data_IF_648951943804
#
_entry.id   IF_648951943804
#
_cell.length_a   1.000
_cell.length_b   1.000
_cell.length_c   1.000
_cell.angle_alpha   90.00
_cell.angle_beta   90.00
_cell.angle_gamma   90.00
#
_symmetry.space_group_name_H-M   'P 1'
#
loop_
_entity.id
_entity.type
_entity.pdbx_description
1 polymer ?
#
# COMPACT_ATOMS: atom_id res chain seq x y z
N UNK A 1 10.41 -17.52 -12.31
CA UNK A 1 10.23 -17.12 -11.11
C UNK A 1 9.27 -15.75 -10.99
N UNK A 2 8.03 -15.88 -10.93
CA UNK A 2 7.16 -14.97 -11.57
C UNK A 2 7.32 -13.16 -11.26
N UNK A 3 7.53 -11.97 -11.79
CA UNK A 3 7.31 -10.59 -12.05
C UNK A 3 6.08 -10.42 -12.04
N UNK A 4 4.91 -10.61 -11.83
CA UNK A 4 3.73 -10.00 -12.62
C UNK A 4 3.32 -8.43 -13.14
N UNK A 5 3.90 -8.75 -14.27
CA UNK A 5 3.96 -7.48 -15.22
C UNK A 5 2.30 -7.47 -15.32
N UNK A 6 1.31 -6.53 -15.41
CA UNK A 6 0.28 -6.47 -15.63
C UNK A 6 0.26 -5.54 -16.98
N UNK A 7 0.14 -5.72 -18.18
CA UNK A 7 -0.06 -5.07 -19.22
C UNK A 7 -1.04 -5.03 -19.83
N UNK A 8 -2.33 -4.07 -19.58
CA UNK A 8 -3.24 -4.42 -20.10
C UNK A 8 -3.36 -3.37 -21.50
N UNK A 9 -3.69 -3.95 -22.39
CA UNK A 9 -3.73 -3.91 -24.25
C UNK A 9 -5.67 -3.57 -24.55
N UNK A 10 -5.39 -2.64 -24.76
CA UNK A 10 -7.09 -2.77 -24.79
C UNK A 10 -7.26 -2.93 -26.98
N UNK A 11 -8.07 -3.58 -27.14
CA UNK A 11 -8.43 -4.27 -28.17
C UNK A 11 -9.84 -3.49 -28.42
N UNK A 12 -10.72 -2.32 -29.07
CA UNK A 12 -11.26 -2.15 -29.48
C UNK A 12 -12.70 -2.58 -30.61
N UNK A 13 -13.62 -3.00 -30.31
CA UNK A 13 -14.91 -3.48 -31.00
C UNK A 13 -15.85 -2.17 -30.59
N UNK A 14 -16.20 -1.30 -32.15
CA UNK A 14 -16.67 -0.62 -32.40
C UNK A 14 -18.26 -1.35 -32.42
N UNK A 15 -19.33 -0.96 -31.94
CA UNK A 15 -20.80 -0.63 -32.45
C UNK A 15 -21.14 0.47 -32.00
N UNK A 16 -22.10 1.26 -33.33
CA UNK A 16 -23.08 2.52 -33.08
C UNK A 16 -24.56 2.10 -32.37
N UNK A 17 -24.90 3.01 -32.55
CA UNK A 17 -26.15 3.62 -31.80
C UNK A 17 -26.67 4.17 -30.24
N UNK A 18 -26.95 5.42 -30.26
CA UNK A 18 -27.59 6.70 -30.88
C UNK A 18 -27.83 7.58 -29.67
N UNK A 19 -28.20 8.71 -30.72
CA UNK A 19 -29.11 10.27 -30.15
C UNK A 19 -29.52 10.13 -28.82
N UNK A 20 -29.45 11.23 -28.12
CA UNK A 20 -29.28 12.76 -27.70
C UNK A 20 -29.97 13.11 -26.76
N UNK A 21 -29.48 14.01 -25.60
CA UNK A 21 -30.29 15.28 -25.02
C UNK A 21 -29.70 15.93 -23.94
N UNK A 22 -29.44 17.30 -24.26
CA UNK A 22 -29.38 18.57 -23.64
C UNK A 22 -27.78 18.66 -22.74
N UNK A 23 -27.07 19.06 -22.82
CA UNK A 23 -25.69 19.85 -22.21
C UNK A 23 -25.88 21.44 -21.28
N UNK A 24 -25.41 21.62 -20.55
CA UNK A 24 -25.39 22.75 -19.85
C UNK A 24 -23.70 23.54 -20.63
N UNK A 25 -23.91 24.92 -20.24
CA UNK A 25 -22.51 25.44 -21.11
C UNK A 25 -21.13 24.87 -20.63
N UNK A 26 -19.86 25.13 -21.31
CA UNK A 26 -18.50 25.07 -20.40
C UNK A 26 -18.03 26.40 -20.09
N UNK A 27 -17.89 26.21 -18.72
CA UNK A 27 -16.60 27.47 -18.44
C UNK A 27 -16.65 27.09 -17.05
N UNK A 28 -16.19 26.43 -16.09
CA UNK A 28 -15.11 26.12 -15.24
C UNK A 28 -13.74 25.27 -15.24
N UNK A 29 -12.65 26.06 -15.85
CA UNK A 29 -11.42 25.77 -15.51
C UNK A 29 -11.27 25.42 -13.95
N UNK A 30 -11.52 23.98 -13.66
CA UNK A 30 -10.93 23.47 -12.57
C UNK A 30 -9.77 23.10 -12.27
N UNK A 31 -8.44 24.07 -11.58
CA UNK A 31 -7.60 23.89 -11.05
C UNK A 31 -7.66 22.48 -10.30
N UNK A 32 -6.84 21.61 -10.27
CA UNK A 32 -6.82 20.39 -9.35
C UNK A 32 -6.27 21.14 -8.19
N UNK A 33 -7.34 21.37 -7.24
CA UNK A 33 -6.59 21.36 -5.65
C UNK A 33 -5.81 20.43 -5.40
N UNK A 34 -4.74 20.95 -4.31
CA UNK A 34 -3.59 19.80 -3.95
C UNK A 34 -4.45 19.43 -3.29
N UNK A 35 -4.55 17.89 -3.29
CA UNK A 35 -5.43 16.86 -2.29
C UNK A 35 -4.50 16.83 -1.33
N UNK A 36 -4.89 17.44 -0.07
CA UNK A 36 -4.13 16.98 1.34
C UNK A 36 -4.48 15.25 1.69
N UNK A 37 -3.46 14.90 1.83
CA UNK A 37 -3.03 13.33 1.95
C UNK A 37 -3.95 13.23 2.99
N UNK A 38 -5.08 12.24 2.82
CA UNK A 38 -5.43 11.50 4.80
C UNK A 38 -4.52 10.88 5.24
N UNK A 39 -4.09 10.82 6.03
CA UNK A 39 -2.84 10.14 6.72
C UNK A 39 -3.79 8.84 7.52
N UNK A 40 -4.37 7.46 6.74
CA UNK A 40 -5.22 6.96 7.24
C UNK A 40 -4.61 6.10 9.01
N UNK A 41 -5.48 6.69 10.14
CA UNK A 41 -4.86 5.62 11.17
C UNK A 41 -4.70 4.39 11.47
N UNK A 42 -3.72 4.15 12.03
CA UNK A 42 -3.45 2.47 12.30
C UNK A 42 -4.67 1.82 12.67
N UNK A 43 -5.05 0.58 12.12
CA UNK A 43 -5.93 -0.51 12.50
C UNK A 43 -5.41 -1.31 13.31
N UNK A 44 -5.91 -2.04 14.52
CA UNK A 44 -5.33 -3.36 14.70
C UNK A 44 -6.90 -4.27 15.30
N UNK A 45 -6.23 -5.40 15.54
CA UNK A 45 -7.20 -6.31 15.61
C UNK A 45 -6.01 -7.72 16.15
N UNK A 46 -6.92 -7.61 17.48
CA UNK A 46 -5.92 -8.36 18.82
C UNK A 46 -6.73 -10.36 18.41
N UNK A 47 -5.78 -10.68 17.90
CA UNK A 47 -6.10 -12.47 18.39
C UNK A 47 -5.84 -12.72 19.61
N UNK A 48 -6.87 -13.20 20.49
CA UNK A 48 -6.65 -13.60 21.45
C UNK A 48 -6.02 -14.50 21.85
N UNK A 49 -5.14 -14.95 22.60
CA UNK A 49 -4.29 -16.21 22.91
C UNK A 49 -5.28 -17.30 24.24
N UNK A 50 -5.28 -18.34 23.71
CA UNK A 50 -5.80 -19.13 24.70
C UNK A 50 -5.05 -19.56 25.96
N UNK A 51 -5.87 -19.47 27.15
CA UNK A 51 -5.04 -19.26 28.08
C UNK A 51 -4.09 -20.54 28.50
N UNK A 52 -4.37 -21.69 27.88
CA UNK A 52 -3.06 -22.72 27.49
C UNK A 52 -1.59 -22.20 27.27
N UNK A 53 -1.76 -21.30 26.20
CA UNK A 53 -0.15 -20.79 25.80
C UNK A 53 0.67 -20.14 26.50
N UNK A 54 1.11 -20.99 27.85
CA UNK A 54 2.11 -20.45 28.90
C UNK A 54 3.49 -20.54 28.63
N UNK A 55 3.96 -20.36 27.57
CA UNK A 55 5.08 -20.65 27.75
C UNK A 55 6.11 -19.17 26.38
N UNK A 56 5.14 -18.20 25.37
CA UNK A 56 5.38 -17.61 24.59
C UNK A 56 5.24 -16.12 26.23
N UNK A 57 6.01 -15.25 26.25
CA UNK A 57 5.65 -14.39 26.39
C UNK A 57 5.62 -13.55 27.49
N UNK A 58 5.62 -12.57 28.18
CA UNK A 58 5.10 -11.55 28.93
C UNK A 58 3.81 -11.00 28.29
N UNK A 59 2.56 -11.53 28.45
CA UNK A 59 1.42 -11.29 28.00
C UNK A 59 1.11 -9.98 28.43
N UNK A 60 1.01 -8.60 27.30
CA UNK A 60 0.57 -7.45 27.45
C UNK A 60 1.75 -6.43 27.36
N UNK A 61 2.77 -7.26 26.66
CA UNK A 61 4.55 -5.89 26.27
C UNK A 61 3.68 -5.54 24.98
N UNK A 62 4.07 -4.16 25.12
CA UNK A 62 4.45 -3.27 24.03
C UNK A 62 5.34 -2.87 23.22
N UNK A 63 5.27 -3.19 21.96
CA UNK A 63 6.77 -2.99 20.85
C UNK A 63 6.75 -1.88 20.20
N UNK A 64 7.77 -0.92 20.04
CA UNK A 64 7.77 0.28 18.68
C UNK A 64 8.71 -0.80 18.04
N UNK A 65 8.20 -0.53 16.83
CA UNK A 65 8.02 -0.93 15.53
C UNK A 65 8.59 -0.02 14.52
N UNK A 66 10.02 0.43 14.16
CA UNK A 66 10.45 1.12 12.72
C UNK A 66 10.92 0.48 11.44
N UNK A 67 10.13 1.06 10.44
CA UNK A 67 10.01 0.40 9.61
C UNK A 67 10.93 1.40 8.42
N UNK A 68 11.89 0.27 7.78
CA UNK A 68 12.61 1.44 6.47
C UNK A 68 12.46 0.10 5.54
N UNK A 69 11.90 1.10 4.05
CA UNK A 69 12.25 0.71 3.07
C UNK A 69 12.97 1.31 1.88
N UNK A 70 13.97 0.11 0.93
CA UNK A 70 14.88 0.77 0.37
C UNK A 70 13.98 0.42 -1.17
N UNK A 71 13.82 0.77 -1.93
CA UNK A 71 13.80 0.48 -3.16
C UNK A 71 13.91 1.68 -3.99
N UNK A 72 14.65 1.02 -5.60
CA UNK A 72 15.28 1.89 -6.34
C UNK A 72 14.19 2.56 -7.11
N UNK A 73 12.73 1.75 -7.32
CA UNK A 73 12.07 2.50 -8.19
C UNK A 73 10.79 3.30 -7.56
N UNK A 74 10.91 3.17 -6.01
CA UNK A 74 9.92 3.67 -5.25
C UNK A 74 10.36 4.84 -3.84
N UNK A 75 9.24 5.45 -3.65
CA UNK A 75 10.06 5.96 -2.28
C UNK A 75 8.80 6.82 -1.64
N UNK A 76 9.04 6.09 -0.38
CA UNK A 76 7.99 6.30 0.83
C UNK A 76 8.28 6.48 1.94
N UNK A 77 7.24 7.46 2.97
CA UNK A 77 7.36 7.71 4.58
C UNK A 77 7.98 6.56 4.99
N UNK A 78 8.83 6.44 6.24
CA UNK A 78 9.23 4.89 6.73
C UNK A 78 8.10 5.19 8.38
N UNK A 79 6.86 4.16 8.56
CA UNK A 79 5.99 4.91 9.55
C UNK A 79 6.83 4.10 10.93
N UNK A 80 6.51 4.31 12.00
CA UNK A 80 6.84 3.53 13.18
C UNK A 80 4.67 3.47 13.85
N UNK A 81 5.55 1.98 14.51
CA UNK A 81 4.07 1.07 14.76
C UNK A 81 4.23 1.31 15.98
N UNK A 82 3.30 1.08 16.78
CA UNK A 82 3.39 0.30 18.18
C UNK A 82 2.21 -0.54 17.81
N UNK A 83 2.96 -1.76 18.33
CA UNK A 83 2.04 -3.16 18.30
C UNK A 83 2.48 -3.84 19.47
N UNK A 84 1.13 -4.29 19.78
CA UNK A 84 1.15 -4.94 21.60
C UNK A 84 1.15 -6.54 21.16
N UNK A 85 1.83 -7.42 22.17
CA UNK A 85 2.53 -8.72 21.68
C UNK A 85 1.64 -9.66 21.57
N UNK A 86 1.50 -10.24 20.49
CA UNK A 86 0.60 -11.03 19.76
C UNK A 86 -0.66 -10.63 19.01
N UNK A 87 -0.82 -9.03 18.81
CA UNK A 87 -1.52 -8.58 17.99
C UNK A 87 -1.48 -7.81 16.67
N UNK A 88 -2.15 -7.97 15.81
CA UNK A 88 -1.80 -7.64 14.28
C UNK A 88 -2.31 -6.18 14.13
N UNK A 89 -1.28 -5.46 13.82
CA UNK A 89 -1.74 -4.28 13.92
C UNK A 89 -1.41 -3.99 12.21
N UNK A 90 -2.10 -2.80 11.45
CA UNK A 90 -2.01 -2.71 10.34
C UNK A 90 -1.78 -1.22 10.42
N UNK A 91 -0.74 -0.78 9.52
CA UNK A 91 -0.82 0.80 9.07
C UNK A 91 -0.38 1.06 8.04
N UNK A 92 -1.61 2.03 6.40
CA UNK A 92 -1.71 2.27 5.68
C UNK A 92 -1.14 3.97 5.71
N UNK A 93 -0.39 4.32 4.61
CA UNK A 93 -0.10 5.36 4.09
C UNK A 93 -0.44 5.22 2.58
N UNK A 94 -1.80 5.70 2.71
CA UNK A 94 -2.37 5.24 1.04
C UNK A 94 -3.00 6.24 0.33
N UNK A 95 -2.65 7.09 -0.61
CA UNK A 95 -3.42 7.86 -1.56
C UNK A 95 -3.86 7.45 -2.40
N UNK A 96 -5.10 7.88 -3.14
CA UNK A 96 -6.10 7.54 -4.12
C UNK A 96 -5.60 8.84 -5.16
N UNK A 97 -5.20 7.81 -6.75
CA UNK A 97 -4.98 8.67 -7.86
C UNK A 97 -6.08 7.64 -8.25
N UNK A 98 -6.36 9.59 -9.26
CA UNK A 98 -7.35 8.99 -10.20
C UNK A 98 -7.16 9.42 -11.49
N UNK A 99 -7.19 8.11 -12.16
CA UNK A 99 -6.49 8.80 -13.83
C UNK A 99 -7.63 8.44 -15.38
N UNK A 100 -7.65 9.18 -15.99
CA UNK A 100 -8.41 8.64 -17.17
C UNK A 100 -7.93 7.78 -17.93
N UNK A 101 -8.75 6.67 -18.40
CA UNK A 101 -8.53 5.70 -18.86
C UNK A 101 -8.85 5.32 -20.03
N UNK A 102 -9.59 6.60 -20.38
CA UNK A 102 -10.51 5.91 -21.81
C UNK A 102 -11.91 7.53 -21.71
N UNK A 103 -12.57 7.39 -22.96
CA UNK A 103 -13.29 7.96 -22.91
C UNK A 103 -14.57 7.49 -23.56
N UNK A 104 -16.09 7.54 -23.08
CA UNK A 104 -17.14 7.01 -23.84
C UNK A 104 -17.98 8.11 -24.41
N UNK A 105 -18.23 7.93 -25.74
CA UNK A 105 -18.79 8.49 -26.39
C UNK A 105 -20.09 8.59 -26.01
N UNK A 106 -21.38 9.79 -25.58
CA UNK A 106 -22.66 9.74 -25.69
C UNK A 106 -23.38 10.87 -26.30
N UNK A 107 -24.01 10.28 -27.73
CA UNK A 107 -24.27 11.35 -28.74
C UNK A 107 -23.23 12.31 -28.78
N UNK A 108 -23.28 13.56 -28.63
CA UNK A 108 -22.21 14.41 -29.13
C UNK A 108 -21.16 14.70 -28.06
N UNK A 109 -21.53 14.24 -26.89
CA UNK A 109 -20.25 14.65 -25.21
C UNK A 109 -19.17 13.37 -25.42
N UNK A 110 -17.88 13.77 -24.98
CA UNK A 110 -16.91 12.71 -24.80
C UNK A 110 -17.01 12.66 -23.21
N UNK A 111 -17.52 11.75 -22.49
CA UNK A 111 -17.41 11.55 -21.20
C UNK A 111 -15.55 10.84 -20.67
N UNK A 112 -15.31 11.23 -19.77
CA UNK A 112 -13.78 10.53 -19.58
C UNK A 112 -14.47 9.72 -18.46
N UNK A 113 -13.86 8.31 -18.81
CA UNK A 113 -13.69 7.66 -17.55
C UNK A 113 -12.60 7.44 -16.88
N UNK A 114 -12.62 6.82 -15.67
CA UNK A 114 -11.77 7.21 -14.76
C UNK A 114 -11.69 6.10 -14.19
N UNK A 115 -10.14 5.47 -13.53
CA UNK A 115 -10.13 4.34 -12.88
C UNK A 115 -9.15 5.46 -11.41
N UNK A 116 -9.48 4.80 -10.46
CA UNK A 116 -8.66 5.10 -9.29
C UNK A 116 -7.54 4.09 -8.86
N UNK A 117 -6.16 4.20 -8.73
CA UNK A 117 -5.37 3.58 -8.19
C UNK A 117 -4.89 3.90 -6.52
N UNK A 118 -4.67 3.00 -5.73
CA UNK A 118 -4.44 3.65 -4.30
C UNK A 118 -2.44 3.71 -4.43
N UNK A 119 -1.93 4.69 -3.98
CA UNK A 119 -0.18 5.03 -4.13
C UNK A 119 0.00 4.93 -3.01
N UNK A 120 0.78 4.28 -2.26
CA UNK A 120 1.47 4.41 -0.89
C UNK A 120 1.89 2.58 -0.56
N UNK A 121 1.91 2.84 0.61
CA UNK A 121 2.28 1.66 1.41
C UNK A 121 1.59 1.12 2.88
N UNK A 122 1.57 0.06 2.56
CA UNK A 122 0.65 -1.00 3.51
C UNK A 122 1.44 -1.68 4.16
N UNK A 123 1.93 -1.69 5.67
CA UNK A 123 2.53 -2.47 6.23
C UNK A 123 1.38 -3.73 7.41
N UNK A 124 1.13 -5.01 7.30
CA UNK A 124 0.95 -5.52 8.45
C UNK A 124 2.01 -6.35 8.80
N UNK A 125 1.99 -5.69 10.56
CA UNK A 125 2.68 -6.64 11.61
C UNK A 125 2.46 -7.37 12.93
N UNK A 126 2.59 -8.34 12.79
CA UNK A 126 2.61 -9.31 14.47
C UNK A 126 3.72 -9.43 15.14
N UNK A 127 4.05 -8.84 16.14
CA UNK A 127 5.33 -9.21 16.91
C UNK A 127 4.94 -10.06 18.03
N UNK A 128 5.96 -11.12 18.35
CA UNK A 128 5.54 -12.55 19.35
C UNK A 128 6.34 -12.29 20.65
N UNK A 129 6.77 -12.10 21.43
CA UNK A 129 8.05 -12.21 22.68
C UNK A 129 8.04 -13.94 22.75
N UNK A 130 9.24 -14.13 22.70
CA UNK A 130 9.46 -15.71 22.77
C UNK A 130 10.00 -16.14 24.03
N UNK A 131 11.43 -15.31 24.57
CA UNK A 131 11.98 -15.38 25.54
C UNK A 131 12.37 -13.92 25.81
N UNK A 132 13.29 -13.46 27.51
CA UNK A 132 12.92 -12.23 28.13
C UNK A 132 13.40 -10.83 26.99
N UNK A 133 14.16 -11.37 25.97
CA UNK A 133 15.02 -10.21 25.52
C UNK A 133 14.92 -10.44 23.59
N UNK A 134 14.13 -11.53 23.00
CA UNK A 134 13.81 -11.89 21.84
C UNK A 134 12.37 -11.68 21.63
N UNK A 135 12.28 -11.22 20.24
CA UNK A 135 10.74 -11.01 19.55
C UNK A 135 10.98 -12.12 18.23
N UNK A 136 9.86 -12.18 17.95
CA UNK A 136 9.02 -13.25 16.28
C UNK A 136 8.55 -11.96 16.07
N UNK A 137 9.02 -11.46 14.93
CA UNK A 137 8.23 -10.73 13.89
C UNK A 137 7.49 -11.44 12.93
N UNK A 138 6.21 -11.01 12.41
CA UNK A 138 5.70 -11.30 11.18
C UNK A 138 5.31 -9.98 10.64
N UNK A 139 6.03 -10.03 9.34
CA UNK A 139 5.73 -8.63 8.60
C UNK A 139 5.28 -8.22 6.98
N UNK A 140 4.45 -8.00 6.82
CA UNK A 140 3.82 -8.22 5.66
C UNK A 140 4.13 -6.79 4.99
N UNK A 141 4.06 -6.29 3.72
CA UNK A 141 4.51 -5.27 3.10
C UNK A 141 4.17 -4.79 1.80
N UNK A 142 3.61 -4.06 1.19
CA UNK A 142 2.46 -4.09 0.35
C UNK A 142 3.44 -2.63 -0.41
N UNK A 143 3.77 -2.11 -1.34
CA UNK A 143 3.76 -0.86 -1.89
C UNK A 143 3.56 -0.61 -3.02
N UNK A 144 2.79 -0.06 -3.51
CA UNK A 144 2.26 1.00 -4.76
C UNK A 144 2.97 2.03 -5.05
N UNK A 145 2.94 2.11 -6.44
CA UNK A 145 3.22 3.75 -6.95
C UNK A 145 2.78 3.94 -8.33
N UNK A 146 2.27 4.94 -8.77
CA UNK A 146 1.72 5.21 -10.72
C UNK A 146 2.72 6.11 -11.17
N UNK A 147 3.06 6.01 -12.33
CA UNK A 147 3.79 6.95 -13.20
C UNK A 147 3.12 6.92 -14.11
N UNK A 148 2.65 8.41 -14.73
CA UNK A 148 3.02 8.76 -16.31
C UNK A 148 3.66 8.17 -17.17
N UNK A 149 3.11 7.10 -18.45
CA UNK A 149 4.28 7.31 -18.98
C UNK A 149 4.11 8.11 -20.26
N UNK A 150 5.36 8.86 -20.43
CA UNK A 150 5.48 9.68 -21.70
C UNK A 150 5.81 8.64 -22.93
N UNK A 151 4.61 8.93 -23.84
CA UNK A 151 4.64 8.46 -25.43
C UNK A 151 3.56 9.10 -25.99
N UNK A 152 3.67 9.52 -27.23
CA UNK A 152 3.03 10.06 -28.41
C UNK A 152 1.80 9.61 -29.04
N UNK A 153 1.04 8.35 -28.51
CA UNK A 153 0.07 8.44 -28.33
C UNK A 153 -0.36 8.02 -26.73
N UNK A 154 -1.64 8.23 -26.66
CA UNK A 154 -2.08 7.86 -25.38
C UNK A 154 -1.95 7.61 -24.08
N UNK A 155 -2.74 8.86 -22.69
CA UNK A 155 -2.40 8.65 -21.30
C UNK A 155 -2.19 7.22 -20.92
N UNK A 156 -1.08 6.80 -20.78
CA UNK A 156 -1.04 5.54 -20.43
C UNK A 156 0.22 5.35 -18.87
N UNK A 157 -0.77 4.78 -17.90
CA UNK A 157 -0.13 4.94 -16.98
C UNK A 157 0.17 3.72 -16.29
N UNK A 158 1.62 3.72 -15.84
CA UNK A 158 2.20 2.64 -15.69
C UNK A 158 2.23 2.72 -13.83
N UNK A 159 1.24 1.56 -13.09
CA UNK A 159 1.36 0.72 -12.14
C UNK A 159 2.38 -0.21 -11.47
N UNK A 160 3.12 0.37 -10.93
CA UNK A 160 4.21 -0.35 -10.01
C UNK A 160 3.48 -0.96 -8.65
N UNK A 161 3.93 -2.09 -8.59
CA UNK A 161 3.06 -3.00 -7.04
C UNK A 161 4.72 -3.82 -6.42
N UNK A 162 5.04 -3.58 -5.39
CA UNK A 162 5.88 -4.96 -4.63
C UNK A 162 5.31 -5.23 -3.52
N UNK A 163 5.42 -6.55 -3.30
CA UNK A 163 4.89 -7.19 -2.18
C UNK A 163 6.19 -8.00 -1.58
N UNK A 164 6.13 -8.15 -0.30
CA UNK A 164 7.15 -8.81 0.06
C UNK A 164 6.20 -9.31 1.99
N UNK A 165 6.25 -10.31 2.46
CA UNK A 165 6.04 -10.92 3.52
C UNK A 165 7.52 -11.57 3.92
N UNK A 166 8.04 -11.50 5.36
CA UNK A 166 8.79 -12.01 5.82
C UNK A 166 8.81 -12.38 7.27
N UNK A 167 8.93 -13.22 7.78
CA UNK A 167 9.26 -14.06 9.40
C UNK A 167 10.78 -14.05 10.27
N UNK A 168 10.94 -13.28 11.01
CA UNK A 168 12.15 -13.25 11.73
C UNK A 168 11.95 -13.30 13.02
N UNK A 169 12.90 -14.14 13.55
CA UNK A 169 13.16 -13.48 15.16
C UNK A 169 14.77 -13.00 15.58
N UNK A 170 14.48 -12.06 16.26
CA UNK A 170 15.82 -11.02 16.70
C UNK A 170 15.44 -10.47 18.51
N UNK A 171 16.80 -10.09 18.73
CA UNK A 171 16.70 -9.62 19.83
C UNK A 171 16.39 -8.38 19.98
N UNK A 172 15.58 -7.72 21.70
CA UNK A 172 14.90 -6.27 20.91
C UNK A 172 16.30 -5.43 20.80
N UNK A 173 15.94 -3.93 20.39
CA UNK A 173 17.22 -3.26 19.73
C UNK A 173 17.75 -3.48 18.46
N UNK A 174 17.96 -5.18 18.18
CA UNK A 174 18.59 -5.46 17.16
C UNK A 174 18.10 -5.47 15.43
N UNK A 175 18.31 -5.32 14.63
CA UNK A 175 17.55 -4.62 13.00
C UNK A 175 17.72 -6.14 12.52
N UNK A 176 16.45 -6.04 11.94
CA UNK A 176 16.05 -7.66 11.20
C UNK A 176 15.91 -6.93 9.45
N UNK A 177 17.01 -7.58 8.37
CA UNK A 177 16.59 -7.19 7.10
C UNK A 177 16.29 -7.94 6.33
N UNK A 178 15.30 -7.92 5.28
CA UNK A 178 14.57 -8.78 4.94
C UNK A 178 14.81 -8.00 3.32
N UNK A 179 15.83 -8.67 1.95
CA UNK A 179 15.54 -8.95 0.81
C UNK A 179 14.68 -9.52 -0.36
N UNK A 180 14.07 -8.34 -0.71
CA UNK A 180 13.22 -9.22 -2.35
C UNK A 180 13.75 -8.48 -3.81
N UNK A 181 12.99 -9.23 -4.67
CA UNK A 181 13.46 -8.65 -6.11
C UNK A 181 13.56 -7.21 -5.77
N UNK A 182 14.50 -6.12 -6.13
CA UNK A 182 14.54 -4.83 -6.38
C UNK A 182 14.01 -3.88 -5.13
N UNK A 183 14.18 -4.25 -4.08
CA UNK A 183 13.73 -3.61 -2.74
C UNK A 183 14.15 -4.29 -1.71
N UNK A 184 14.22 -3.57 -0.60
CA UNK A 184 14.69 -4.60 0.79
C UNK A 184 13.55 -3.71 1.82
N UNK A 185 13.42 -4.22 2.75
CA UNK A 185 13.02 -3.76 4.54
C UNK A 185 13.83 -4.15 5.63
N UNK A 186 13.92 -3.25 6.58
CA UNK A 186 14.81 -3.51 7.60
C UNK A 186 13.82 -2.98 8.76
N UNK A 187 13.62 -3.45 9.41
CA UNK A 187 12.85 -3.98 10.94
C UNK A 187 13.17 -3.30 11.97
N UNK A 188 13.65 -2.65 12.69
CA UNK A 188 13.77 -2.58 14.46
C UNK A 188 12.78 -2.65 15.60
N UNK A 189 12.93 -3.14 16.03
CA UNK A 189 11.54 -3.73 17.39
C UNK A 189 12.38 -3.04 18.48
N UNK A 190 12.06 -2.34 19.53
CA UNK A 190 11.86 -1.97 20.74
C UNK A 190 10.96 -2.16 21.46
N UNK A 191 11.01 -2.14 22.89
CA UNK A 191 10.20 -2.69 24.23
C UNK A 191 9.84 -0.78 24.08
N UNK A 192 8.40 -0.73 23.96
CA UNK A 192 7.26 0.60 24.11
C UNK A 192 7.53 0.59 25.90
N UNK A 193 7.70 1.86 26.84
CA UNK A 193 7.87 2.20 27.71
C UNK A 193 6.58 2.20 27.96
#
# INVERSE_FOLDING_TARGET
MSTTLAIVYLVSFFTPIGKAADAPPPDARIEPAAAKTPKSLPSSVRIARDRDAGTLGVAGREYRVRCRIASKSLSFSTPQITARDGERTTISDVAKRSFVVGHKTDGNSRLPVSRDVNEGTTIDLTAIGVDGDRVMVDVAIELQGASDRSGDDERSVQVNALKGRFIATSKLGANVKAEFEGWSAEIEIEAAE
#
